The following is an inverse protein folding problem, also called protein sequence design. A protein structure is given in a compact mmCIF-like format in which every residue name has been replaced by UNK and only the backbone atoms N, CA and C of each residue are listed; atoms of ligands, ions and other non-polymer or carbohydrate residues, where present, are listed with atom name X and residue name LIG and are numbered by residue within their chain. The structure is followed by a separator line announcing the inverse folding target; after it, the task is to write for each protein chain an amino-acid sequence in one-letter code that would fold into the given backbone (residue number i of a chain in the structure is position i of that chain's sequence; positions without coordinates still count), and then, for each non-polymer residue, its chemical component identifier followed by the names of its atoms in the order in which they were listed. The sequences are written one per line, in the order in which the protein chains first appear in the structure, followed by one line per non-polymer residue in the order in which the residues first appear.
data_IF_966633447923
#
_entry.id   IF_966633447923
#
_cell.length_a   1.000
_cell.length_b   1.000
_cell.length_c   1.000
_cell.angle_alpha   90.00
_cell.angle_beta   90.00
_cell.angle_gamma   90.00
#
_symmetry.space_group_name_H-M   'P 1'
#
loop_
_entity.id
_entity.type
_entity.pdbx_description
1 polymer ?
#
# COMPACT_ATOMS: atom_id res chain seq x y z
N UNK A 1 -9.58 28.31 19.99
CA UNK A 1 -7.85 28.53 20.17
C UNK A 1 -7.53 28.21 18.32
N UNK A 2 -7.55 26.27 18.22
CA UNK A 2 -7.14 26.00 16.92
C UNK A 2 -8.00 26.23 15.95
N UNK A 3 -9.20 26.62 15.67
CA UNK A 3 -10.27 27.15 14.60
C UNK A 3 -9.59 29.10 14.45
N UNK A 4 -9.16 29.69 15.11
CA UNK A 4 -8.81 30.69 15.28
C UNK A 4 -7.69 31.07 14.71
N UNK A 5 -6.27 30.18 15.52
CA UNK A 5 -4.61 29.80 14.88
C UNK A 5 -4.95 29.24 13.37
N UNK A 6 -5.68 28.31 13.27
CA UNK A 6 -5.76 27.61 11.79
C UNK A 6 -5.61 28.68 10.74
N UNK A 7 -6.61 30.03 10.70
CA UNK A 7 -6.65 30.98 10.04
C UNK A 7 -5.41 31.62 8.71
N UNK A 8 -4.18 31.64 10.18
CA UNK A 8 -2.73 32.62 10.02
C UNK A 8 -1.41 31.68 10.09
N UNK A 9 -1.93 30.17 10.28
CA UNK A 9 -1.03 29.20 10.84
C UNK A 9 -1.77 27.93 10.78
N UNK A 10 -1.20 26.91 9.63
CA UNK A 10 -1.41 25.37 9.60
C UNK A 10 -2.53 25.33 9.11
N UNK A 11 -2.63 26.15 8.00
CA UNK A 11 -3.75 26.58 7.19
C UNK A 11 -4.13 25.21 6.31
N UNK A 12 -3.06 24.35 5.59
CA UNK A 12 -3.13 23.04 5.09
C UNK A 12 -3.31 21.67 6.42
N UNK A 13 -2.72 21.66 7.33
CA UNK A 13 -3.33 21.16 8.26
C UNK A 13 -4.54 21.31 9.11
N UNK A 14 -5.13 22.28 9.04
CA UNK A 14 -6.81 22.34 9.45
C UNK A 14 -7.64 21.90 8.30
N UNK A 15 -7.48 21.72 6.94
CA UNK A 15 -8.73 20.98 5.97
C UNK A 15 -8.32 19.69 6.48
N UNK A 16 -7.59 18.89 7.05
CA UNK A 16 -7.00 17.63 7.18
C UNK A 16 -7.82 16.91 9.04
N UNK A 17 -7.33 18.05 9.86
CA UNK A 17 -7.21 17.72 11.30
C UNK A 17 -8.24 19.01 12.14
N UNK A 18 -9.87 19.22 11.77
CA UNK A 18 -10.51 19.84 12.20
C UNK A 18 -10.61 19.91 13.76
N UNK A 19 -10.89 19.46 14.58
CA UNK A 19 -10.22 19.66 16.01
C UNK A 19 -8.90 18.68 16.48
N UNK A 20 -8.30 18.96 17.53
CA UNK A 20 -7.02 18.93 17.89
C UNK A 20 -7.71 17.52 18.84
N UNK A 21 -7.58 16.62 19.04
CA UNK A 21 -7.83 15.09 19.81
C UNK A 21 -6.93 15.20 20.79
N UNK A 22 -7.25 14.95 21.99
CA UNK A 22 -6.17 15.06 22.87
C UNK A 22 -5.00 13.42 23.00
N UNK A 23 -5.12 12.72 22.00
CA UNK A 23 -4.41 11.69 21.51
C UNK A 23 -3.97 12.17 19.89
N UNK A 24 -2.59 11.78 20.22
CA UNK A 24 -2.42 11.75 18.50
C UNK A 24 -3.12 10.68 17.71
N UNK A 25 -3.44 11.22 16.12
CA UNK A 25 -4.11 9.99 15.58
C UNK A 25 -3.72 8.88 14.92
N UNK A 26 -2.41 8.55 15.41
CA UNK A 26 -1.41 7.26 15.43
C UNK A 26 -1.86 6.48 16.65
N UNK A 27 -2.04 6.87 17.41
CA UNK A 27 -2.24 6.29 19.15
C UNK A 27 -2.37 4.94 18.85
N UNK A 28 -3.46 4.55 18.34
CA UNK A 28 -4.13 2.99 17.96
C UNK A 28 -3.48 2.47 16.79
N UNK A 29 -2.58 2.85 16.50
CA UNK A 29 -1.78 2.47 14.87
C UNK A 29 -0.16 1.79 15.01
N UNK A 30 -0.28 0.76 14.41
CA UNK A 30 1.04 0.04 15.29
C UNK A 30 1.55 0.56 13.87
N UNK A 31 1.84 1.91 13.28
CA UNK A 31 3.08 1.61 11.57
C UNK A 31 4.25 2.25 12.52
N UNK A 32 5.32 1.96 11.88
CA UNK A 32 6.66 1.99 12.19
C UNK A 32 7.27 3.52 11.76
N UNK A 33 8.09 4.02 12.70
CA UNK A 33 8.66 5.21 12.78
C UNK A 33 8.68 6.27 11.18
N UNK A 34 9.26 5.37 10.61
CA UNK A 34 9.27 5.91 8.92
C UNK A 34 7.80 6.18 8.24
N UNK A 35 7.00 5.31 8.67
CA UNK A 35 5.31 5.20 7.88
C UNK A 35 4.63 6.54 8.71
N UNK A 36 4.89 6.79 10.01
CA UNK A 36 4.09 7.55 11.11
C UNK A 36 4.74 8.83 10.55
N UNK A 37 6.19 9.31 9.97
CA UNK A 37 7.10 10.24 9.64
C UNK A 37 6.24 10.80 8.59
N UNK A 38 6.11 10.25 7.15
CA UNK A 38 6.06 10.14 6.18
C UNK A 38 4.43 11.01 6.15
N UNK A 39 3.69 10.18 7.03
CA UNK A 39 2.37 10.27 7.16
C UNK A 39 2.06 12.26 7.68
N UNK A 40 2.77 12.11 8.78
CA UNK A 40 2.77 13.31 9.73
C UNK A 40 3.48 14.63 8.97
N UNK A 41 4.35 14.30 7.92
CA UNK A 41 4.70 15.01 6.82
C UNK A 41 3.99 15.61 5.70
N UNK A 42 3.08 14.27 5.22
CA UNK A 42 2.09 14.75 4.51
C UNK A 42 1.07 15.39 5.00
N UNK A 43 0.34 15.09 6.22
CA UNK A 43 -0.45 15.70 6.92
C UNK A 43 -0.10 17.39 7.30
N UNK A 44 1.23 17.69 7.59
CA UNK A 44 1.50 18.76 8.19
C UNK A 44 1.57 20.13 6.59
N UNK A 45 1.68 18.68 5.42
CA UNK A 45 2.03 19.99 3.91
C UNK A 45 3.70 20.16 3.71
N UNK A 46 4.35 18.89 4.38
CA UNK A 46 6.09 19.30 4.37
C UNK A 46 6.75 18.12 3.98
N UNK A 47 6.09 17.52 3.19
CA UNK A 47 6.66 16.20 2.26
C UNK A 47 7.49 16.79 1.33
N UNK A 48 8.53 16.16 0.79
CA UNK A 48 9.24 16.51 -0.38
C UNK A 48 8.34 16.74 -1.60
N UNK A 49 7.69 17.57 -2.06
CA UNK A 49 7.00 17.77 -3.28
C UNK A 49 6.89 19.31 -3.51
N UNK A 50 7.16 19.54 -4.97
CA UNK A 50 7.80 20.70 -5.94
C UNK A 50 6.67 21.83 -5.13
N UNK A 51 5.75 22.36 -4.99
CA UNK A 51 5.32 23.13 -4.89
C UNK A 51 5.95 23.40 -2.45
N UNK A 52 6.35 22.38 -1.90
CA UNK A 52 6.96 22.50 -0.77
C UNK A 52 8.73 22.38 -0.74
N UNK A 53 9.49 22.24 -1.39
CA UNK A 53 10.44 22.55 -1.62
C UNK A 53 10.75 23.76 -2.43
N UNK A 54 9.95 24.01 -3.06
CA UNK A 54 10.23 25.62 -4.06
C UNK A 54 9.99 26.75 -2.53
N UNK A 55 8.65 26.27 -1.72
CA UNK A 55 9.00 27.57 -0.57
C UNK A 55 10.08 27.30 0.23
N UNK A 56 11.06 26.47 0.44
CA UNK A 56 12.10 26.24 0.84
C UNK A 56 13.68 26.80 0.29
N UNK A 57 13.14 27.28 -1.12
CA UNK A 57 14.00 27.58 -2.11
C UNK A 57 14.95 26.79 -2.30
N UNK A 58 14.57 25.37 -1.98
CA UNK A 58 15.40 24.55 -2.96
C UNK A 58 14.89 23.53 -4.14
N UNK A 59 14.17 24.49 -4.72
CA UNK A 59 13.56 24.45 -6.21
C UNK A 59 13.31 25.83 -6.57
N UNK A 60 13.96 25.84 -7.76
CA UNK A 60 13.57 27.34 -9.01
C UNK A 60 11.74 27.44 -9.07
N UNK A 61 11.36 26.78 -8.93
CA UNK A 61 9.44 26.67 -9.13
C UNK A 61 8.99 25.37 -8.57
N UNK A 62 7.84 25.78 -7.84
CA UNK A 62 6.44 24.81 -7.12
C UNK A 62 5.61 24.26 -8.66
N UNK A 63 6.27 24.34 -9.81
CA UNK A 63 5.48 23.42 -10.91
C UNK A 63 6.39 22.03 -10.83
N UNK A 64 5.17 20.93 -10.96
CA UNK A 64 5.55 19.52 -10.99
C UNK A 64 6.61 19.65 -12.59
N UNK A 65 7.36 17.99 -12.18
CA UNK A 65 8.10 17.75 -13.21
C UNK A 65 7.52 17.43 -14.52
N UNK A 66 6.21 17.06 -14.81
CA UNK A 66 5.02 16.70 -15.57
C UNK A 66 5.04 18.29 -16.54
N UNK A 67 5.00 19.58 -16.19
CA UNK A 67 5.05 20.66 -16.45
C UNK A 67 3.91 21.23 -16.80
N UNK A 68 2.97 21.07 -16.18
CA UNK A 68 1.10 20.76 -16.31
C UNK A 68 0.33 21.93 -15.18
N UNK A 69 0.93 21.93 -14.22
CA UNK A 69 0.46 22.21 -13.17
C UNK A 69 1.25 22.69 -11.88
N UNK A 70 1.46 22.96 -10.60
CA UNK A 70 2.08 23.25 -9.35
C UNK A 70 2.02 21.39 -8.95
N UNK A 71 3.19 21.16 -8.66
CA UNK A 71 3.48 20.07 -7.96
C UNK A 71 2.89 20.00 -6.23
N UNK A 72 1.71 20.33 -5.86
CA UNK A 72 0.89 20.02 -4.92
C UNK A 72 0.65 18.75 -4.32
N UNK A 73 0.30 18.00 -3.73
CA UNK A 73 -0.45 16.78 -3.39
C UNK A 73 -1.90 16.21 -4.36
N UNK A 74 -2.57 16.77 -4.44
CA UNK A 74 -3.87 16.89 -5.35
C UNK A 74 -3.33 16.67 -6.69
N UNK A 75 -2.39 17.80 -6.76
CA UNK A 75 -1.57 17.38 -8.16
C UNK A 75 -1.50 15.38 -8.87
N UNK A 76 -0.21 16.05 -7.54
CA UNK A 76 0.39 14.35 -7.69
C UNK A 76 -0.35 12.95 -7.54
N UNK A 77 -1.20 12.88 -6.17
CA UNK A 77 -1.90 11.93 -6.22
C UNK A 77 -3.13 11.76 -6.67
N UNK A 78 -3.89 12.97 -7.57
CA UNK A 78 -5.32 12.74 -8.01
C UNK A 78 -5.03 12.77 -10.41
N UNK A 79 -4.24 14.06 -9.91
CA UNK A 79 -4.19 14.60 -11.54
C UNK A 79 -3.02 14.74 -12.89
N UNK A 80 -1.51 14.15 -11.84
CA UNK A 80 -0.40 14.69 -12.85
C UNK A 80 -0.47 13.28 -13.78
N UNK A 81 -0.13 13.65 -15.16
CA UNK A 81 -0.26 12.68 -16.19
C UNK A 81 0.96 11.60 -15.87
N UNK A 82 2.23 11.73 -15.26
CA UNK A 82 3.02 11.40 -15.29
C UNK A 82 2.95 10.03 -14.07
N UNK A 83 1.51 9.53 -13.62
CA UNK A 83 1.15 8.20 -12.97
C UNK A 83 -0.04 7.70 -13.46
N UNK A 84 -0.18 6.52 -13.18
CA UNK A 84 -1.43 6.15 -13.72
C UNK A 84 -2.08 5.56 -12.92
N UNK A 85 -3.12 6.21 -12.15
CA UNK A 85 -3.71 6.23 -11.03
C UNK A 85 -5.11 5.46 -11.30
N UNK A 86 -5.26 4.63 -12.55
CA UNK A 86 -6.54 4.00 -12.86
C UNK A 86 -7.25 3.20 -11.49
N UNK A 87 -6.41 2.53 -11.01
CA UNK A 87 -6.21 1.67 -9.64
C UNK A 87 -6.42 2.54 -8.48
N UNK A 88 -5.86 3.33 -8.47
CA UNK A 88 -5.80 4.30 -7.04
C UNK A 88 -7.28 4.91 -7.05
N UNK A 89 -7.79 4.63 -7.85
CA UNK A 89 -9.28 5.39 -7.93
C UNK A 89 -10.35 4.30 -7.77
N UNK A 90 -9.95 3.63 -8.40
CA UNK A 90 -10.81 1.95 -8.48
C UNK A 90 -10.94 1.60 -6.72
N UNK A 91 -9.41 1.64 -5.95
CA UNK A 91 -9.67 1.09 -5.00
C UNK A 91 -10.59 2.04 -4.00
N UNK A 92 -10.21 3.54 -3.88
CA UNK A 92 -11.04 4.40 -3.39
C UNK A 92 -12.56 4.29 -3.67
N UNK A 93 -12.62 4.24 -4.85
CA UNK A 93 -14.51 3.93 -4.95
C UNK A 93 -14.70 2.37 -4.34
N UNK A 94 -13.63 0.82 -4.21
CA UNK A 94 -13.96 0.11 -3.78
C UNK A 94 -14.14 0.03 -2.41
N UNK A 95 -13.38 0.51 -1.62
CA UNK A 95 -13.40 0.80 0.30
C UNK A 95 -14.18 2.36 -0.09
N UNK A 96 -15.43 2.84 -0.97
CA UNK A 96 -16.73 4.03 -0.68
C UNK A 96 -15.98 5.08 -0.43
N UNK A 97 -14.59 5.66 -1.01
CA UNK A 97 -14.53 6.95 -0.57
C UNK A 97 -15.28 7.68 -1.84
N UNK A 98 -15.91 8.27 -0.90
CA UNK A 98 -16.57 9.79 -1.84
C UNK A 98 -15.70 10.93 -2.66
N UNK A 99 -16.36 10.80 -4.08
CA UNK A 99 -15.73 11.24 -5.30
C UNK A 99 -16.32 12.57 -5.70
N UNK A 100 -16.29 13.86 -5.81
CA UNK A 100 -14.16 14.07 -5.90
C UNK A 100 -13.75 13.65 -4.45
N UNK A 101 -12.72 13.33 -4.63
CA UNK A 101 -11.94 13.31 -3.26
C UNK A 101 -10.62 14.12 -2.96
N UNK A 102 -9.87 14.45 -2.07
CA UNK A 102 -8.72 15.17 -1.90
C UNK A 102 -7.60 14.53 -1.12
N UNK A 103 -6.41 14.61 -1.50
CA UNK A 103 -5.47 13.83 -0.67
C UNK A 103 -6.05 14.56 1.19
N UNK A 104 -6.39 15.47 1.19
CA UNK A 104 -6.71 15.53 2.58
C UNK A 104 -7.43 15.18 3.48
N UNK A 105 -8.84 14.73 2.43
CA UNK A 105 -9.89 13.75 2.56
C UNK A 105 -9.18 12.41 2.82
N UNK A 106 -8.56 12.11 2.10
CA UNK A 106 -7.54 10.98 2.32
C UNK A 106 -6.51 10.31 3.69
N UNK A 107 -5.99 11.27 4.41
CA UNK A 107 -5.51 11.50 4.98
C UNK A 107 -6.60 11.71 6.30
N UNK A 108 -7.47 12.50 6.17
CA UNK A 108 -8.25 12.24 7.32
C UNK A 108 -9.04 11.03 7.58
N UNK A 109 -9.36 10.22 6.98
CA UNK A 109 -9.47 8.96 6.81
C UNK A 109 -8.88 7.84 7.27
N UNK A 110 -8.57 7.59 8.15
CA UNK A 110 -7.39 6.16 8.66
C UNK A 110 -8.05 4.78 8.47
N UNK A 111 -8.16 4.51 7.26
CA UNK A 111 -8.99 3.22 6.76
C UNK A 111 -7.39 1.87 6.89
N UNK A 112 -7.13 1.33 8.00
CA UNK A 112 -6.58 0.73 8.72
C UNK A 112 -5.96 -0.46 8.24
N UNK A 113 -6.90 -1.22 7.26
CA UNK A 113 -6.66 -2.57 6.44
C UNK A 113 -5.86 -2.20 4.89
N UNK A 114 -5.69 -1.08 4.35
CA UNK A 114 -4.30 -0.60 3.24
C UNK A 114 -3.17 -0.87 3.65
N UNK A 115 -3.42 -0.24 4.85
CA UNK A 115 -1.86 -0.38 5.82
C UNK A 115 -1.08 -1.37 6.31
N UNK A 116 -1.73 -2.06 6.75
CA UNK A 116 -2.02 -3.51 7.73
C UNK A 116 -0.67 -4.43 6.83
N UNK A 117 -0.89 -4.50 5.63
CA UNK A 117 -0.42 -5.42 4.60
C UNK A 117 1.31 -4.90 3.63
N UNK A 118 1.07 -3.44 3.92
CA UNK A 118 2.06 -2.68 3.03
C UNK A 118 3.29 -2.24 4.20
N UNK A 119 3.06 -2.41 5.15
CA UNK A 119 4.00 -2.15 6.70
C UNK A 119 5.02 -3.34 7.07
N UNK A 120 6.37 -3.63 7.03
CA UNK A 120 7.14 -4.53 7.16
C UNK A 120 6.45 -4.98 8.61
N UNK A 121 6.38 -4.34 9.47
CA UNK A 121 6.26 -4.36 10.60
C UNK A 121 4.71 -5.79 10.73
N UNK A 122 4.17 -5.24 10.03
CA UNK A 122 2.75 -5.83 10.25
C UNK A 122 2.62 -7.33 9.38
N UNK A 123 3.82 -7.35 8.63
CA UNK A 123 4.04 -8.69 7.43
C UNK A 123 4.80 -9.71 9.02
N UNK A 124 5.11 -9.24 9.77
CA UNK A 124 5.93 -9.92 10.80
C UNK A 124 5.13 -10.35 11.31
N UNK A 125 4.12 -9.89 12.04
CA UNK A 125 3.09 -10.20 12.75
C UNK A 125 2.06 -11.16 11.99
N UNK A 126 2.47 -11.89 10.99
CA UNK A 126 1.91 -12.98 10.43
C UNK A 126 2.35 -14.40 10.48
N UNK A 127 3.44 -14.66 10.87
CA UNK A 127 3.91 -15.53 11.24
C UNK A 127 3.85 -16.23 12.31
N UNK A 128 3.21 -16.90 12.73
CA UNK A 128 2.60 -17.48 14.17
C UNK A 128 3.31 -18.97 14.29
N UNK A 129 3.47 -20.20 12.99
CA UNK A 129 3.76 -20.96 12.84
C UNK A 129 5.35 -21.29 11.99
N UNK A 130 5.93 -19.95 11.63
CA UNK A 130 6.87 -20.15 11.31
C UNK A 130 8.00 -20.99 11.88
N UNK A 131 8.64 -22.06 10.82
CA UNK A 131 9.61 -23.50 11.79
C UNK A 131 11.01 -22.89 12.14
N UNK A 132 11.41 -21.51 11.31
CA UNK A 132 12.78 -20.83 11.64
C UNK A 132 13.03 -19.91 12.60
N UNK A 133 14.01 -19.56 13.35
CA UNK A 133 14.43 -18.98 14.34
C UNK A 133 15.50 -17.74 13.74
N UNK A 134 15.58 -16.59 14.37
CA UNK A 134 16.69 -15.55 14.11
C UNK A 134 17.76 -16.22 13.29
N UNK A 135 18.60 -17.35 14.15
CA UNK A 135 19.95 -17.56 13.30
C UNK A 135 19.63 -17.91 11.76
N UNK A 136 18.31 -18.38 11.16
CA UNK A 136 18.67 -18.44 9.67
C UNK A 136 18.47 -17.33 9.19
N UNK A 137 18.78 -17.56 7.78
CA UNK A 137 18.57 -16.25 6.87
C UNK A 137 17.21 -16.64 6.38
N UNK A 138 16.54 -17.41 6.03
CA UNK A 138 14.99 -17.17 6.04
C UNK A 138 14.15 -16.55 7.17
N UNK A 139 14.84 -16.47 7.89
CA UNK A 139 14.19 -15.88 9.79
C UNK A 139 12.92 -15.01 9.43
N UNK A 140 11.94 -14.36 10.01
CA UNK A 140 10.35 -13.63 10.22
C UNK A 140 10.82 -12.30 9.61
N UNK A 141 11.80 -12.18 10.13
CA UNK A 141 12.32 -10.55 9.58
C UNK A 141 13.06 -10.52 8.36
N UNK A 142 13.44 -11.23 7.75
CA UNK A 142 14.35 -11.24 6.51
C UNK A 142 12.96 -11.36 5.53
N UNK A 143 11.94 -12.60 5.72
CA UNK A 143 10.81 -12.56 4.99
C UNK A 143 9.73 -11.66 4.87
N UNK A 144 9.79 -10.64 5.83
CA UNK A 144 9.06 -9.80 5.98
C UNK A 144 9.86 -8.50 5.17
N UNK A 145 10.89 -8.43 5.58
CA UNK A 145 11.87 -7.51 4.90
C UNK A 145 11.74 -7.52 3.25
N UNK A 146 11.60 -9.31 2.68
CA UNK A 146 11.71 -9.39 1.22
C UNK A 146 10.14 -9.59 0.73
N UNK A 147 9.29 -8.94 1.30
CA UNK A 147 7.93 -8.40 1.02
C UNK A 147 6.88 -9.88 1.59
N UNK A 148 7.56 -10.73 1.94
CA UNK A 148 6.88 -11.87 2.42
C UNK A 148 5.40 -11.71 3.85
N UNK A 149 4.41 -12.29 3.70
CA UNK A 149 3.53 -12.70 4.53
C UNK A 149 3.11 -14.24 4.80
N UNK A 150 3.35 -14.67 6.05
CA UNK A 150 3.06 -15.76 6.31
C UNK A 150 1.38 -16.01 6.12
N UNK A 151 1.10 -16.88 5.04
CA UNK A 151 -0.42 -17.65 4.65
C UNK A 151 -0.89 -18.54 5.31
N UNK A 152 0.28 -19.26 5.92
CA UNK A 152 -0.11 -20.55 7.35
C UNK A 152 -1.15 -20.72 7.50
N UNK A 153 -1.91 -21.99 7.55
CA UNK A 153 -2.87 -22.49 8.22
C UNK A 153 -2.34 -22.96 9.27
N UNK A 154 -1.67 -23.63 9.47
CA UNK A 154 -1.06 -24.96 10.68
C UNK A 154 -0.64 -25.83 10.71
N UNK A 155 -1.64 -26.48 9.61
CA UNK A 155 -1.47 -27.72 9.64
C UNK A 155 -0.32 -28.54 8.64
N UNK A 156 -0.24 -28.46 7.56
CA UNK A 156 0.60 -29.35 6.39
C UNK A 156 1.68 -27.49 5.95
N UNK A 157 1.03 -26.44 6.19
CA UNK A 157 1.71 -25.59 5.56
C UNK A 157 2.13 -24.49 6.20
N UNK A 158 3.21 -24.97 7.05
CA UNK A 158 3.77 -24.20 8.04
C UNK A 158 4.38 -23.42 8.09
N UNK A 159 4.81 -23.46 6.41
CA UNK A 159 5.96 -22.07 5.88
C UNK A 159 5.51 -21.53 4.57
N UNK A 160 4.48 -21.74 4.55
CA UNK A 160 3.44 -21.10 3.11
C UNK A 160 3.34 -19.49 3.47
N UNK A 161 4.24 -18.24 2.41
CA UNK A 161 4.23 -17.66 2.47
C UNK A 161 3.46 -16.86 0.75
N UNK A 162 3.24 -15.66 1.14
CA UNK A 162 2.88 -14.80 0.01
C UNK A 162 3.30 -13.74 0.24
N UNK A 163 4.03 -12.66 -1.43
CA UNK A 163 4.59 -11.78 -1.39
C UNK A 163 3.25 -10.47 -1.39
N UNK A 164 3.41 -9.33 -0.44
CA UNK A 164 2.44 -8.66 -0.48
C UNK A 164 1.95 -7.76 -1.99
N UNK A 165 2.87 -7.49 -3.12
CA UNK A 165 2.61 -7.14 -4.12
C UNK A 165 2.61 -7.75 -4.63
N UNK A 166 2.97 -8.35 -5.33
CA UNK A 166 2.87 -9.62 -6.58
C UNK A 166 2.33 -10.80 -6.24
N UNK A 167 2.11 -11.26 -5.37
CA UNK A 167 1.02 -12.16 -4.76
C UNK A 167 1.35 -13.72 -4.93
N UNK A 168 2.85 -13.74 -5.26
CA UNK A 168 3.29 -15.09 -5.30
C UNK A 168 3.58 -15.45 -4.38
N UNK A 169 3.33 -17.10 -4.20
CA UNK A 169 3.19 -17.59 -3.22
C UNK A 169 4.14 -18.74 -3.12
N UNK A 170 5.08 -19.05 -2.01
CA UNK A 170 6.27 -19.88 -2.22
C UNK A 170 6.16 -20.42 -1.00
N UNK A 171 6.71 -21.62 -0.70
CA UNK A 171 6.43 -22.42 0.51
C UNK A 171 7.32 -24.21 -0.04
N UNK A 172 8.14 -24.18 1.27
CA UNK A 172 9.23 -25.76 1.13
C UNK A 172 10.06 -25.12 1.37
N UNK A 173 10.36 -23.58 2.69
CA UNK A 173 11.87 -23.03 2.85
C UNK A 173 12.86 -23.79 3.36
N UNK A 174 13.86 -23.54 3.19
CA UNK A 174 15.35 -24.24 3.58
C UNK A 174 16.21 -23.55 4.82
N UNK A 175 16.89 -23.61 5.76
CA UNK A 175 17.18 -22.56 7.03
C UNK A 175 18.20 -21.63 6.03
N UNK A 176 18.84 -22.21 4.65
CA UNK A 176 19.69 -20.90 4.41
C UNK A 176 19.31 -19.90 3.19
N UNK A 177 18.05 -20.37 2.93
CA UNK A 177 17.23 -19.71 2.01
C UNK A 177 17.74 -18.09 2.28
N UNK A 178 17.76 -17.53 1.17
CA UNK A 178 17.46 -15.83 0.95
C UNK A 178 16.40 -15.73 0.63
N UNK A 179 15.21 -14.87 1.14
CA UNK A 179 14.29 -14.43 1.11
C UNK A 179 14.30 -13.61 -0.30
N UNK A 180 15.16 -12.38 -0.74
CA UNK A 180 15.35 -11.92 -1.43
C UNK A 180 15.34 -12.87 -2.70
N UNK A 181 16.83 -13.32 -2.89
CA UNK A 181 16.89 -14.35 -3.86
C UNK A 181 15.71 -14.98 -4.35
N UNK A 182 15.12 -16.29 -3.46
CA UNK A 182 13.72 -16.52 -3.72
C UNK A 182 12.32 -15.78 -4.53
N UNK A 183 12.95 -14.73 -3.83
CA UNK A 183 11.72 -13.74 -4.44
C UNK A 183 12.20 -13.63 -6.16
N UNK A 184 13.40 -13.16 -6.04
CA UNK A 184 13.79 -12.37 -7.56
C UNK A 184 14.19 -13.45 -7.95
N UNK A 185 14.01 -14.65 -8.38
CA UNK A 185 13.75 -16.13 -8.83
C UNK A 185 12.88 -16.87 -9.68
N UNK A 186 11.62 -16.65 -8.22
CA UNK A 186 10.28 -17.24 -8.35
C UNK A 186 9.42 -15.96 -9.16
N UNK A 187 9.72 -14.30 -8.98
CA UNK A 187 8.83 -13.65 -9.44
C UNK A 187 9.82 -12.25 -9.76
N UNK A 188 10.89 -12.45 -10.95
CA UNK A 188 11.27 -11.33 -11.21
C UNK A 188 10.76 -9.99 -11.49
N UNK A 189 9.51 -10.35 -12.17
CA UNK A 189 8.38 -9.24 -12.51
C UNK A 189 7.59 -8.22 -12.03
N UNK A 190 8.08 -8.88 -9.83
CA UNK A 190 7.57 -7.91 -9.32
C UNK A 190 8.15 -6.29 -8.91
N UNK A 191 7.58 -5.95 -8.70
CA UNK A 191 8.09 -4.02 -8.81
C UNK A 191 9.11 -4.14 -7.70
N UNK A 192 8.68 -4.62 -6.05
CA UNK A 192 9.34 -4.87 -5.31
C UNK A 192 10.62 -4.85 -5.07
N UNK A 193 10.83 -6.44 -5.68
CA UNK A 193 12.19 -7.24 -5.97
C UNK A 193 12.95 -6.22 -7.03
N UNK A 194 12.39 -5.90 -7.76
CA UNK A 194 13.58 -5.09 -8.95
C UNK A 194 13.68 -3.92 -8.32
N UNK A 195 13.03 -3.25 -7.64
CA UNK A 195 13.67 -2.32 -6.91
C UNK A 195 15.21 -2.53 -5.75
N UNK A 196 14.67 -3.85 -5.54
CA UNK A 196 15.88 -4.54 -3.99
C UNK A 196 16.41 -3.70 -3.49
N UNK A 197 15.29 -2.86 -2.62
CA UNK A 197 15.45 -2.23 -1.09
C UNK A 197 14.83 -2.09 -0.46
N UNK A 198 14.90 -2.08 0.66
CA UNK A 198 14.24 -2.24 1.78
C UNK A 198 13.01 -0.85 1.67
N UNK A 199 11.98 -0.77 2.35
CA UNK A 199 11.14 -0.45 2.85
C UNK A 199 11.44 0.98 3.04
N UNK A 200 12.21 0.69 4.24
CA UNK A 200 12.95 2.52 4.63
C UNK A 200 13.72 2.72 3.88
N UNK A 201 14.29 2.55 2.58
CA UNK A 201 15.24 2.96 1.34
C UNK A 201 14.57 3.67 0.62
N UNK A 202 13.23 3.51 0.48
CA UNK A 202 12.51 3.46 -0.64
C UNK A 202 12.48 5.39 -0.58
N UNK A 203 12.67 6.05 -1.66
CA UNK A 203 12.04 7.12 -2.08
C UNK A 203 10.61 7.03 -2.31
N UNK A 204 10.00 8.37 -1.85
CA UNK A 204 8.73 8.38 -1.88
C UNK A 204 8.34 7.87 -3.09
N UNK A 205 8.75 8.36 -4.52
CA UNK A 205 7.96 8.47 -5.91
C UNK A 205 8.38 6.35 -5.98
N UNK A 206 9.26 5.43 -5.77
CA UNK A 206 9.34 4.26 -5.47
C UNK A 206 8.46 3.93 -4.81
N UNK A 207 8.30 4.39 -3.55
CA UNK A 207 7.01 3.77 -2.66
C UNK A 207 5.88 3.90 -2.78
N UNK A 208 5.71 5.05 -3.55
CA UNK A 208 4.55 5.46 -4.23
C UNK A 208 4.22 4.34 -5.80
N UNK A 209 5.17 3.91 -6.62
CA UNK A 209 5.01 2.77 -7.42
C UNK A 209 5.19 1.84 -6.80
N UNK A 210 5.41 1.61 -5.81
CA UNK A 210 4.94 0.04 -5.25
C UNK A 210 3.21 0.01 -4.39
N UNK A 211 2.69 0.96 -4.18
CA UNK A 211 1.15 1.73 -4.09
C UNK A 211 0.81 0.93 -4.80
N UNK A 212 0.76 1.97 -6.34
CA UNK A 212 0.34 1.59 -7.68
C UNK A 212 0.19 -0.01 -7.96
N UNK A 213 1.22 -0.37 -7.99
CA UNK A 213 1.00 -1.89 -8.41
C UNK A 213 -0.01 -2.74 -7.71
N UNK A 214 0.44 -2.57 -6.29
CA UNK A 214 -0.43 -3.37 -5.67
C UNK A 214 -1.58 -3.16 -5.80
N UNK A 215 -2.35 -2.03 -6.18
CA UNK A 215 -3.49 -1.37 -6.29
C UNK A 215 -4.34 -2.23 -7.46
N UNK A 216 -3.05 -2.32 -8.33
CA UNK A 216 -3.49 -2.62 -9.98
C UNK A 216 -3.68 -3.97 -9.54
N UNK A 217 -3.16 -4.88 -9.15
CA UNK A 217 -2.71 -6.37 -8.68
C UNK A 217 -3.71 -7.05 -8.01
N UNK A 218 -4.54 -5.88 -7.01
CA UNK A 218 -6.02 -6.25 -6.17
C UNK A 218 -7.06 -6.17 -7.06
N UNK A 219 -6.98 -5.11 -8.15
CA UNK A 219 -8.08 -5.24 -9.42
C UNK A 219 -8.31 -6.11 -9.92
N UNK A 220 -7.34 -6.64 -10.94
CA UNK A 220 -7.02 -8.07 -11.45
C UNK A 220 -7.40 -8.88 -10.17
N UNK A 221 -7.02 -9.23 -9.80
CA UNK A 221 -7.67 -10.40 -8.48
C UNK A 221 -9.24 -10.03 -8.19
N UNK A 222 -9.73 -9.07 -8.19
CA UNK A 222 -10.95 -9.30 -7.74
C UNK A 222 -11.91 -9.22 -9.38
N UNK A 223 -11.31 -8.74 -10.53
CA UNK A 223 -12.19 -9.18 -11.82
C UNK A 223 -11.97 -10.43 -11.87
N UNK A 224 -10.73 -11.48 -11.84
CA UNK A 224 -10.80 -12.48 -11.91
C UNK A 224 -11.58 -13.32 -10.28
N UNK A 225 -11.83 -13.16 -9.30
CA UNK A 225 -12.66 -13.80 -8.57
C UNK A 225 -14.38 -13.41 -9.28
N UNK A 226 -14.35 -12.43 -9.75
CA UNK A 226 -15.97 -12.04 -10.20
C UNK A 226 -16.69 -12.71 -11.71
N UNK A 227 -15.29 -13.03 -12.55
CA UNK A 227 -15.29 -13.82 -13.54
C UNK A 227 -15.64 -15.00 -13.41
N UNK A 228 -14.90 -15.71 -12.74
CA UNK A 228 -15.65 -16.96 -11.70
C UNK A 228 -16.41 -17.49 -10.53
N UNK A 229 -17.29 -16.77 -10.38
CA UNK A 229 -18.44 -16.66 -9.77
C UNK A 229 -19.44 -16.49 -10.71
N UNK A 230 -19.54 -15.31 -11.97
CA UNK A 230 -20.19 -15.53 -13.03
C UNK A 230 -20.13 -17.15 -13.87
N UNK A 231 -19.11 -17.40 -13.92
CA UNK A 231 -18.88 -18.59 -14.50
C UNK A 231 -19.12 -19.86 -13.79
N UNK A 232 -19.67 -19.79 -12.53
CA UNK A 232 -19.79 -21.20 -11.46
C UNK A 232 -21.53 -20.88 -11.69
N UNK A 233 -22.49 -19.61 -11.64
CA UNK A 233 -23.87 -19.45 -11.58
C UNK A 233 -23.88 -19.82 -13.14
N UNK A 234 -23.33 -19.61 -14.29
CA UNK A 234 -23.38 -19.64 -15.31
C UNK A 234 -23.51 -21.55 -15.91
N UNK A 235 -22.43 -22.39 -15.62
CA UNK A 235 -22.80 -23.42 -15.31
C UNK A 235 -23.70 -24.07 -14.42
N UNK A 236 -24.23 -23.83 -13.45
CA UNK A 236 -25.61 -23.53 -12.32
C UNK A 236 -26.94 -23.68 -13.55
N UNK A 237 -26.88 -22.81 -13.77
CA UNK A 237 -28.00 -22.55 -14.47
C UNK A 237 -28.21 -23.41 -16.04
N UNK A 238 -26.82 -23.67 -16.66
CA UNK A 238 -26.72 -24.80 -17.45
C UNK A 238 -26.95 -26.17 -17.31
N UNK A 239 -27.02 -26.85 -16.02
CA UNK A 239 -26.82 -28.01 -15.71
C UNK A 239 -28.60 -27.99 -15.41
N UNK A 240 -29.40 -26.81 -14.81
CA UNK A 240 -30.54 -27.04 -14.70
C UNK A 240 -31.47 -26.96 -15.95
N UNK A 241 -31.45 -26.30 -17.09
CA UNK A 241 -31.71 -26.25 -18.10
C UNK A 241 -31.52 -27.81 -18.78
N UNK A 242 -30.29 -28.03 -18.84
CA UNK A 242 -30.00 -29.64 -19.42
C UNK A 242 -31.20 -30.55 -18.50
N UNK A 243 -31.33 -30.31 -17.30
CA UNK A 243 -32.28 -31.43 -16.46
C UNK A 243 -33.52 -31.18 -16.56
N UNK A 244 -33.64 -29.95 -17.68
CA UNK A 244 -35.07 -29.37 -17.84
C UNK A 244 -36.04 -30.09 -19.53
N UNK A 245 -34.45 -30.58 -19.72
CA UNK A 245 -34.58 -30.90 -21.03
C UNK A 245 -34.68 -32.28 -21.27
N UNK A 246 -34.88 -33.51 -20.29
CA UNK A 246 -34.80 -34.61 -19.98
C UNK A 246 -36.13 -35.00 -19.62
#
# INVERSE_FOLDING_TARGET
MWRSSSQTKGRYYSTIQVDIPPKPWFTNLTFGKATTSTLIRMRLGHASIPLHLARLNLLPSDICECGNDVGDFNHIFFACPRYDRSAFFSSLLYIKIPFPTSISVLLSNININVYRILAEDERVKTFKYWPYNDNNKCNIRNMAEAGFYSVATGDNDVDAVKCFLCGKELDGWEPEDDPWAEHKSHAAYCAFVQLNKREDDLLLPEYLSIILQYMKNEIRNNQEIATQLIDKKAKEVWRKIHKLRK
#
